data_IF_067441474451
#
_entry.id   IF_067441474451
#
_cell.length_a   1.000
_cell.length_b   1.000
_cell.length_c   1.000
_cell.angle_alpha   90.00
_cell.angle_beta   90.00
_cell.angle_gamma   90.00
#
_symmetry.space_group_name_H-M   'P 1'
#
loop_
_entity.id
_entity.type
_entity.pdbx_description
1 polymer ?
#
# COMPACT_ATOMS: atom_id res chain seq x y z
N UNK A 1 14.85 -35.65 -10.08
CA UNK A 1 14.17 -34.59 -9.62
C UNK A 1 14.57 -33.44 -10.18
N UNK A 2 13.91 -32.39 -10.89
CA UNK A 2 14.10 -31.21 -11.51
C UNK A 2 14.08 -29.63 -10.24
N UNK A 3 15.30 -29.61 -9.82
CA UNK A 3 15.52 -28.10 -8.75
C UNK A 3 16.81 -27.58 -10.28
N UNK A 4 16.13 -26.35 -10.03
CA UNK A 4 16.99 -25.04 -10.53
C UNK A 4 16.33 -23.88 -12.11
N UNK A 5 15.37 -24.04 -11.64
CA UNK A 5 14.24 -22.63 -12.83
C UNK A 5 14.62 -21.70 -11.94
N UNK A 6 15.74 -20.81 -12.63
CA UNK A 6 16.07 -19.22 -12.60
C UNK A 6 15.26 -18.38 -12.50
N UNK A 7 14.68 -17.28 -11.57
CA UNK A 7 14.01 -16.39 -10.87
C UNK A 7 13.89 -15.66 -12.44
N UNK A 8 12.20 -16.02 -12.91
CA UNK A 8 11.65 -15.19 -13.97
C UNK A 8 12.41 -14.00 -14.05
N UNK A 9 14.02 -13.49 -14.88
CA UNK A 9 14.51 -12.63 -14.90
C UNK A 9 14.00 -11.97 -16.28
N UNK A 10 13.01 -11.24 -16.25
CA UNK A 10 11.98 -10.77 -17.78
C UNK A 10 13.55 -9.16 -18.12
N UNK A 11 13.96 -9.36 -19.57
CA UNK A 11 14.53 -8.32 -19.78
C UNK A 11 13.94 -6.34 -19.20
N UNK A 12 14.59 -5.65 -18.76
CA UNK A 12 14.40 -4.69 -18.28
C UNK A 12 13.58 -3.67 -18.81
N UNK A 13 13.65 -3.45 -20.29
CA UNK A 13 12.48 -3.00 -21.36
C UNK A 13 11.33 -3.26 -21.32
N UNK A 14 11.10 -4.52 -21.36
CA UNK A 14 9.72 -5.58 -20.91
C UNK A 14 8.92 -4.46 -19.92
N UNK A 15 10.01 -5.36 -18.86
CA UNK A 15 9.59 -4.83 -17.61
C UNK A 15 9.01 -3.09 -17.31
N UNK A 16 9.76 -2.09 -17.81
CA UNK A 16 9.38 -0.80 -18.04
C UNK A 16 8.26 -0.51 -18.99
N UNK A 17 8.27 -1.52 -19.91
CA UNK A 17 6.64 -1.26 -20.63
C UNK A 17 5.41 -1.92 -19.72
N UNK A 18 5.51 -2.70 -19.10
CA UNK A 18 4.91 -3.40 -18.26
C UNK A 18 4.33 -2.47 -17.22
N UNK A 19 5.26 -1.62 -16.58
CA UNK A 19 5.18 -0.60 -15.98
C UNK A 19 3.91 0.41 -15.87
N UNK A 20 4.33 0.70 -17.11
CA UNK A 20 4.03 2.15 -18.01
C UNK A 20 2.33 1.39 -18.13
N UNK A 21 2.36 0.40 -18.66
CA UNK A 21 0.81 -0.04 -19.10
C UNK A 21 0.01 -0.39 -18.18
N UNK A 22 0.32 -1.04 -16.83
CA UNK A 22 -0.32 -1.13 -15.34
C UNK A 22 -0.66 -0.05 -14.32
N UNK A 23 0.58 1.32 -14.58
CA UNK A 23 0.08 2.31 -13.82
C UNK A 23 1.00 3.39 -14.86
N UNK A 24 -0.23 3.66 -15.56
CA UNK A 24 -0.17 4.77 -16.48
C UNK A 24 0.03 6.24 -15.75
N UNK A 25 1.04 7.23 -15.86
CA UNK A 25 1.06 8.15 -15.08
C UNK A 25 -0.33 8.99 -15.34
N UNK A 26 -1.12 8.77 -15.12
CA UNK A 26 -2.28 9.71 -15.06
C UNK A 26 -2.23 10.83 -14.42
N UNK A 27 -2.04 12.04 -14.93
CA UNK A 27 -1.98 13.21 -14.15
C UNK A 27 -3.43 13.45 -13.55
N UNK A 28 -4.50 13.59 -14.65
CA UNK A 28 -5.59 13.40 -14.30
C UNK A 28 -6.54 12.25 -12.94
N UNK A 29 -6.40 11.93 -13.11
CA UNK A 29 -6.52 10.65 -12.20
C UNK A 29 -6.39 11.12 -10.73
N UNK A 30 -5.37 12.24 -10.23
CA UNK A 30 -4.97 12.54 -9.36
C UNK A 30 -6.41 13.54 -8.94
N UNK A 31 -7.25 14.41 -9.96
CA UNK A 31 -8.41 14.91 -9.64
C UNK A 31 -9.36 14.21 -9.52
N UNK A 32 -9.54 12.50 -9.22
CA UNK A 32 -10.04 11.69 -8.85
C UNK A 32 -10.52 11.82 -7.01
N UNK A 33 -11.51 13.20 -7.32
CA UNK A 33 -12.42 13.40 -6.27
C UNK A 33 -12.81 12.05 -5.51
N UNK A 34 -12.03 10.99 -4.96
CA UNK A 34 -12.26 10.40 -3.50
C UNK A 34 -13.69 11.04 -3.45
N UNK A 35 -14.48 10.51 -2.88
CA UNK A 35 -15.26 11.46 -1.73
C UNK A 35 -14.24 10.96 -0.46
N UNK A 36 -13.61 12.12 -0.39
CA UNK A 36 -12.80 12.77 0.80
C UNK A 36 -14.51 13.75 0.96
N UNK A 37 -15.53 12.85 1.97
CA UNK A 37 -16.12 13.21 2.70
C UNK A 37 -15.45 14.43 3.82
N UNK A 38 -15.80 15.89 3.28
CA UNK A 38 -14.97 16.68 3.84
C UNK A 38 -14.57 16.61 5.11
N UNK A 39 -13.37 16.75 5.54
CA UNK A 39 -12.94 16.13 6.84
C UNK A 39 -12.98 17.01 7.73
N UNK A 40 -14.54 17.25 8.24
CA UNK A 40 -14.78 18.41 8.96
C UNK A 40 -14.15 18.35 10.42
N UNK A 41 -13.36 17.33 11.15
CA UNK A 41 -12.63 17.07 12.21
C UNK A 41 -11.20 17.38 12.19
N UNK A 42 -10.53 18.38 12.75
CA UNK A 42 -9.50 18.36 12.88
C UNK A 42 -9.08 17.69 13.81
N UNK A 43 -9.90 16.91 14.59
CA UNK A 43 -9.55 15.90 15.86
C UNK A 43 -10.20 14.37 15.27
N UNK A 44 -9.27 13.31 15.02
CA UNK A 44 -9.22 12.26 14.84
C UNK A 44 -9.90 11.52 16.33
N UNK A 45 -11.27 10.37 16.07
CA UNK A 45 -11.52 9.95 17.51
C UNK A 45 -10.90 8.59 17.33
N UNK A 46 -10.79 7.98 18.37
CA UNK A 46 -10.32 6.71 18.83
C UNK A 46 -11.08 5.42 17.95
N UNK A 47 -12.31 5.55 18.10
CA UNK A 47 -13.07 4.79 17.64
C UNK A 47 -12.79 5.01 16.20
N UNK A 48 -12.86 5.79 15.26
CA UNK A 48 -12.57 5.92 13.97
C UNK A 48 -10.73 5.01 13.85
N UNK A 49 -10.29 5.46 14.38
CA UNK A 49 -8.80 5.09 14.21
C UNK A 49 -8.62 3.19 14.08
N UNK A 50 -9.28 2.86 15.67
CA UNK A 50 -9.88 1.49 15.88
C UNK A 50 -10.33 0.62 14.48
N UNK A 51 -11.57 1.39 14.64
CA UNK A 51 -12.45 0.46 12.86
C UNK A 51 -11.21 1.05 11.65
N UNK A 52 -10.62 1.65 11.54
CA UNK A 52 -9.28 1.58 10.22
C UNK A 52 -8.85 0.51 10.18
N UNK A 53 -8.23 0.55 11.54
CA UNK A 53 -7.34 -0.87 12.16
C UNK A 53 -7.88 -2.04 12.10
N UNK A 54 -9.05 -2.08 12.63
CA UNK A 54 -9.50 -3.27 12.35
C UNK A 54 -10.30 -3.93 10.65
N UNK A 55 -10.28 -3.12 10.12
CA UNK A 55 -10.68 -3.22 8.60
C UNK A 55 -9.25 -4.04 7.70
N UNK A 56 -8.10 -3.82 8.08
CA UNK A 56 -6.85 -4.13 7.28
C UNK A 56 -6.86 -5.58 7.95
N UNK A 57 -6.60 -6.07 6.39
CA UNK A 57 -6.19 -7.57 6.27
C UNK A 57 -4.36 -8.07 6.65
N UNK A 58 -4.80 -9.33 7.36
CA UNK A 58 -3.58 -9.55 8.27
C UNK A 58 -2.52 -10.38 7.40
N UNK A 59 -2.69 -10.61 6.40
CA UNK A 59 -2.13 -11.49 5.63
C UNK A 59 -1.53 -10.64 4.01
N UNK A 60 -1.71 -8.96 4.00
CA UNK A 60 -1.18 -8.43 3.15
C UNK A 60 0.46 -8.19 3.22
N UNK A 61 0.97 -8.14 2.47
CA UNK A 61 2.69 -7.70 2.71
C UNK A 61 2.82 -6.15 3.44
N UNK A 62 4.12 -6.00 4.00
CA UNK A 62 4.25 -4.60 4.66
C UNK A 62 4.48 -3.64 3.19
N UNK A 63 4.35 -2.26 3.53
CA UNK A 63 4.99 -1.31 2.88
C UNK A 63 6.40 -0.98 3.00
N UNK A 64 7.11 -0.36 2.76
CA UNK A 64 8.62 0.00 2.46
C UNK A 64 8.74 0.54 3.80
N UNK A 65 7.96 0.64 4.85
CA UNK A 65 8.03 0.84 6.38
C UNK A 65 8.52 -0.32 7.12
N UNK A 66 7.93 -1.77 6.23
CA UNK A 66 7.93 -3.06 7.35
C UNK A 66 6.77 -3.35 8.15
N UNK A 67 5.93 -2.28 8.18
CA UNK A 67 5.66 -2.45 9.63
C UNK A 67 4.24 -3.31 8.70
N UNK A 68 4.10 -3.96 9.72
CA UNK A 68 2.55 -5.18 8.93
C UNK A 68 1.24 -4.99 9.41
N UNK A 69 0.17 -5.32 8.90
CA UNK A 69 -0.93 -4.81 9.50
C UNK A 69 -1.38 -5.67 10.81
N UNK A 70 -0.54 -6.56 11.06
CA UNK A 70 -0.40 -7.59 11.81
C UNK A 70 0.04 -6.26 13.27
N UNK A 71 1.12 -6.14 12.87
CA UNK A 71 1.79 -5.49 14.32
C UNK A 71 1.05 -4.17 13.84
N UNK A 72 0.13 -3.57 13.44
CA UNK A 72 -1.00 -2.33 13.71
C UNK A 72 -1.92 -3.01 14.36
N UNK A 73 -2.35 -4.02 14.31
CA UNK A 73 -3.75 -4.27 15.20
C UNK A 73 -2.74 -4.65 16.16
N UNK A 74 -1.43 -4.89 16.71
CA UNK A 74 -1.44 -5.49 17.61
C UNK A 74 -1.20 -4.11 18.82
N UNK A 75 -0.16 -3.27 17.63
CA UNK A 75 -0.15 -2.44 18.80
C UNK A 75 -1.50 -1.38 19.06
N UNK A 76 -2.62 -1.41 18.28
CA UNK A 76 -3.69 -0.92 18.50
C UNK A 76 -4.22 -1.52 19.98
N UNK A 77 -4.14 -2.95 19.93
CA UNK A 77 -4.39 -3.85 20.90
C UNK A 77 -3.82 -3.60 22.20
N UNK A 78 -2.33 -2.78 22.45
CA UNK A 78 -1.78 -2.68 23.65
C UNK A 78 -1.94 -1.06 23.68
N UNK A 79 -1.81 0.24 22.76
CA UNK A 79 -1.94 1.31 23.03
C UNK A 79 -2.93 1.70 21.75
N UNK A 80 -4.40 2.01 22.15
CA UNK A 80 -5.12 2.88 21.35
C UNK A 80 -4.98 4.42 21.43
N UNK A 81 -4.74 4.70 22.44
CA UNK A 81 -4.31 6.73 22.64
C UNK A 81 -3.02 6.60 21.95
N UNK A 82 -1.81 6.20 22.25
CA UNK A 82 -0.47 6.78 21.75
C UNK A 82 -0.79 6.18 20.44
N UNK A 83 -1.75 5.19 19.63
CA UNK A 83 -1.89 5.31 18.04
C UNK A 83 -2.74 6.52 17.81
N UNK A 84 -3.57 6.65 18.20
CA UNK A 84 -4.54 7.78 17.91
C UNK A 84 -3.65 9.57 18.00
N UNK A 85 -3.41 9.43 18.88
CA UNK A 85 -2.07 10.59 19.27
C UNK A 85 -0.98 10.85 18.02
N UNK A 86 -0.54 9.71 17.60
CA UNK A 86 0.78 9.72 16.14
C UNK A 86 0.03 9.78 14.94
N UNK A 87 -1.26 9.07 14.91
CA UNK A 87 -2.05 9.62 13.40
C UNK A 87 -2.34 10.96 13.68
N UNK A 88 -2.91 11.02 14.39
CA UNK A 88 -3.42 12.94 14.79
C UNK A 88 -2.44 13.61 14.06
N UNK A 89 -1.00 13.59 14.41
CA UNK A 89 0.12 14.22 14.31
C UNK A 89 0.43 14.38 12.77
N UNK A 90 0.38 13.09 12.07
CA UNK A 90 0.65 13.65 10.80
C UNK A 90 -0.80 13.70 9.87
N UNK A 91 -1.90 13.87 10.61
CA UNK A 91 -3.37 13.91 9.88
C UNK A 91 -2.85 15.62 10.04
N UNK A 92 -2.88 15.88 10.98
CA UNK A 92 -2.93 17.95 11.05
C UNK A 92 -1.37 18.93 10.22
N UNK A 93 0.00 17.86 10.63
CA UNK A 93 0.82 18.03 9.86
C UNK A 93 0.94 18.01 8.70
N UNK A 94 -0.38 17.31 7.90
CA UNK A 94 -0.11 16.71 6.06
C UNK A 94 1.29 16.03 6.08
N UNK A 95 2.23 16.04 6.72
CA UNK A 95 3.56 15.64 6.63
C UNK A 95 3.60 13.96 6.92
N UNK A 96 3.77 13.32 5.63
CA UNK A 96 3.96 11.88 5.62
C UNK A 96 5.09 12.06 5.42
N UNK A 97 5.90 10.32 6.31
CA UNK A 97 6.90 9.63 6.03
C UNK A 97 6.91 9.43 4.57
N UNK A 98 8.32 9.81 3.58
CA UNK A 98 8.66 9.62 2.47
C UNK A 98 8.23 7.77 1.99
N UNK A 99 8.75 6.80 2.55
CA UNK A 99 8.35 5.59 2.60
C UNK A 99 7.20 5.16 2.45
N UNK A 100 6.25 5.71 3.14
CA UNK A 100 4.28 5.82 2.72
C UNK A 100 4.01 5.95 1.61
N UNK A 101 4.82 6.79 0.58
CA UNK A 101 4.29 7.22 -0.40
C UNK A 101 5.60 6.74 -1.86
N UNK A 102 6.07 5.73 -1.02
CA UNK A 102 6.97 4.79 -2.16
C UNK A 102 6.11 3.23 -2.20
N UNK A 103 6.15 2.78 -3.07
CA UNK A 103 5.68 1.24 -3.09
C UNK A 103 6.71 0.40 -3.97
N UNK A 104 7.14 -1.02 -3.37
CA UNK A 104 7.84 -2.43 -3.84
C UNK A 104 7.14 -2.14 -5.18
N UNK A 105 7.03 -2.33 -6.41
CA UNK A 105 6.42 -3.40 -7.48
C UNK A 105 6.71 -4.90 -8.06
N UNK A 106 6.22 -5.82 -7.25
CA UNK A 106 6.67 -6.97 -7.72
C UNK A 106 5.86 -8.00 -8.68
N UNK A 107 5.99 -8.08 -9.97
CA UNK A 107 5.56 -8.76 -10.61
C UNK A 107 5.48 -9.95 -10.91
N UNK A 108 4.54 -10.62 -10.72
CA UNK A 108 3.87 -12.08 -10.00
C UNK A 108 3.48 -12.84 -11.37
N UNK A 109 3.83 -13.48 -12.24
CA UNK A 109 3.36 -14.22 -13.15
C UNK A 109 1.69 -14.98 -12.80
N UNK A 110 0.87 -15.02 -13.34
CA UNK A 110 -0.59 -15.84 -13.30
C UNK A 110 -0.57 -17.45 -14.02
N UNK A 111 -0.55 -18.11 -13.51
CA UNK A 111 -0.43 -19.54 -13.64
C UNK A 111 -1.36 -19.81 -15.40
N UNK A 112 -1.06 -20.40 -16.32
CA UNK A 112 -1.71 -20.06 -17.79
C UNK A 112 -1.66 -19.26 -18.40
N UNK A 113 -0.92 -18.17 -18.20
CA UNK A 113 -0.83 -16.99 -18.41
C UNK A 113 0.47 -16.49 -19.26
N UNK A 114 0.65 -15.74 -20.07
CA UNK A 114 2.04 -15.01 -20.73
C UNK A 114 2.86 -13.96 -20.09
N UNK A 115 3.64 -14.50 -19.17
CA UNK A 115 4.43 -13.33 -18.22
C UNK A 115 4.97 -11.90 -18.51
N UNK A 116 4.81 -11.65 -20.22
CA UNK A 116 5.54 -10.18 -20.83
C UNK A 116 3.88 -9.32 -20.75
N UNK A 117 2.95 -10.28 -20.88
CA UNK A 117 1.63 -9.74 -21.02
C UNK A 117 0.84 -8.85 -19.66
N UNK A 118 0.82 -7.59 -19.71
CA UNK A 118 0.46 -6.87 -18.72
C UNK A 118 -1.00 -7.24 -18.49
N UNK A 119 -2.02 -7.46 -19.39
CA UNK A 119 -3.64 -7.98 -19.21
C UNK A 119 -3.31 -9.35 -18.54
N UNK A 120 -1.95 -10.17 -18.31
CA UNK A 120 -2.31 -11.46 -17.89
C UNK A 120 -3.37 -11.36 -16.68
#
# INVERSE_FOLDING_TARGET
MHLGGTPYRMPKYKISRIIKELFPVDYERRERKERYTEITGDKLKEKEVKEAVKRLKGNKAPGMDGISPKALKYLAGKDMAGMTRMFQHYWSSREFPRNWKEARVVLLPKEGKKSDDPSA
#
